data_IF_632838595670
#
_entry.id   IF_632838595670
#
_cell.length_a   1.000
_cell.length_b   1.000
_cell.length_c   1.000
_cell.angle_alpha   90.00
_cell.angle_beta   90.00
_cell.angle_gamma   90.00
#
_symmetry.space_group_name_H-M   'P 1'
#
loop_
_entity.id
_entity.type
_entity.pdbx_description
1 polymer ?
#
# COMPACT_ATOMS: atom_id res chain seq x y z
N UNK A 1 14.11 -16.03 -5.18
CA UNK A 1 14.75 -15.09 -4.50
C UNK A 1 13.55 -13.78 -4.76
N UNK A 2 12.90 -12.84 -3.61
CA UNK A 2 12.38 -12.02 -3.55
C UNK A 2 13.30 -10.88 -3.42
N UNK A 3 13.59 -10.31 -4.45
CA UNK A 3 14.28 -8.71 -4.50
C UNK A 3 13.94 -7.64 -3.75
N UNK A 4 14.18 -7.49 -2.91
CA UNK A 4 13.41 -6.62 -1.52
C UNK A 4 13.63 -5.16 -2.53
N UNK A 5 14.74 -4.73 -3.07
CA UNK A 5 15.30 -3.33 -3.42
C UNK A 5 14.03 -2.72 -4.49
N UNK A 6 14.35 -4.31 -5.29
CA UNK A 6 13.26 -4.19 -6.45
C UNK A 6 11.71 -3.98 -5.78
N UNK A 7 11.28 -4.39 -4.58
CA UNK A 7 9.69 -4.88 -4.31
C UNK A 7 9.90 -3.30 -3.58
N UNK A 8 10.58 -2.54 -3.17
CA UNK A 8 10.42 -1.24 -2.41
C UNK A 8 10.32 -0.46 -3.09
N UNK A 9 11.22 -0.15 -4.54
CA UNK A 9 10.81 0.50 -5.66
C UNK A 9 9.45 0.72 -6.54
N UNK A 10 9.18 -0.44 -6.97
CA UNK A 10 8.30 -1.18 -7.82
C UNK A 10 7.51 -2.35 -7.42
N UNK A 11 6.47 -2.17 -6.69
CA UNK A 11 5.99 -3.42 -5.43
C UNK A 11 4.86 -4.05 -6.57
N UNK A 12 4.38 -3.04 -7.92
CA UNK A 12 3.75 -3.84 -8.47
C UNK A 12 4.24 -4.96 -9.78
N UNK A 13 5.97 -4.57 -9.96
CA UNK A 13 6.43 -5.28 -10.82
C UNK A 13 7.44 -6.37 -10.19
N UNK A 14 7.04 -6.10 -8.89
CA UNK A 14 7.82 -7.52 -8.31
C UNK A 14 6.66 -8.59 -7.88
N UNK A 15 5.53 -8.03 -7.07
CA UNK A 15 4.36 -8.96 -7.35
C UNK A 15 2.96 -8.68 -7.87
N UNK A 16 2.30 -9.66 -7.98
CA UNK A 16 0.82 -9.63 -9.17
C UNK A 16 -0.14 -8.94 -7.65
N UNK A 17 -0.16 -9.25 -6.53
CA UNK A 17 -0.93 -8.99 -5.31
C UNK A 17 -0.67 -8.34 -4.16
N UNK A 18 -0.79 -7.83 -3.33
CA UNK A 18 -0.69 -7.52 -1.68
C UNK A 18 -0.60 -8.51 -1.06
N UNK A 19 -1.48 -9.77 -1.52
CA UNK A 19 -1.22 -10.87 -0.11
C UNK A 19 -0.09 -11.69 -0.36
N UNK A 20 0.82 -11.40 -1.67
CA UNK A 20 2.15 -12.24 -1.89
C UNK A 20 2.76 -11.47 -1.03
N UNK A 21 3.16 -10.38 -1.04
CA UNK A 21 4.12 -9.36 0.23
C UNK A 21 3.88 -10.09 1.78
N UNK A 22 2.96 -10.39 2.00
CA UNK A 22 2.43 -10.95 2.98
C UNK A 22 2.77 -12.53 3.67
N UNK A 23 2.89 -13.17 2.43
CA UNK A 23 3.34 -14.65 2.32
C UNK A 23 4.79 -14.62 1.87
N UNK A 24 5.15 -13.67 1.74
CA UNK A 24 7.00 -13.48 1.53
C UNK A 24 8.05 -13.22 2.85
N UNK A 25 8.06 -15.40 3.13
CA UNK A 25 9.00 -15.49 3.94
C UNK A 25 10.62 -15.08 4.62
N UNK A 26 10.81 -14.07 3.04
CA UNK A 26 12.17 -13.21 2.95
C UNK A 26 11.89 -11.51 3.73
N UNK A 27 10.72 -11.58 3.73
CA UNK A 27 10.35 -9.58 4.42
C UNK A 27 10.46 -9.76 6.16
N UNK A 28 10.57 -8.98 6.64
CA UNK A 28 10.01 -8.52 7.60
C UNK A 28 8.84 -7.76 7.66
N UNK A 29 8.04 -7.35 8.87
CA UNK A 29 7.05 -7.09 8.94
C UNK A 29 7.13 -5.94 8.60
N UNK A 30 8.41 -5.04 8.84
CA UNK A 30 8.37 -3.52 8.43
C UNK A 30 8.46 -3.15 7.16
N UNK A 31 9.70 -4.08 6.27
CA UNK A 31 9.50 -4.13 4.84
C UNK A 31 8.04 -4.27 4.01
N UNK A 32 7.56 -5.30 4.78
CA UNK A 32 5.90 -5.56 4.17
C UNK A 32 4.88 -4.44 3.77
N UNK A 33 5.56 -3.44 4.97
CA UNK A 33 4.15 -2.43 5.70
C UNK A 33 4.87 -1.14 4.30
N UNK A 34 6.03 -0.75 4.13
CA UNK A 34 6.99 0.00 3.65
C UNK A 34 6.28 -0.61 1.50
N UNK A 35 6.46 -2.00 1.78
CA UNK A 35 5.92 -2.12 0.30
C UNK A 35 5.32 -2.11 0.14
N UNK A 36 3.72 -2.30 0.61
CA UNK A 36 2.60 -2.27 0.80
C UNK A 36 2.20 -0.60 0.52
N UNK A 37 2.54 -0.08 1.54
CA UNK A 37 2.21 1.63 1.67
C UNK A 37 2.84 2.22 0.17
N UNK A 38 3.83 2.23 -0.41
CA UNK A 38 4.46 2.43 -1.34
C UNK A 38 3.59 1.90 -3.03
N UNK A 39 2.99 0.74 -2.44
CA UNK A 39 1.78 0.08 -3.83
C UNK A 39 0.54 1.03 -2.96
N UNK A 40 -0.06 1.24 -1.94
CA UNK A 40 -1.15 2.27 -2.35
C UNK A 40 -1.35 3.55 -2.61
N UNK A 41 0.34 3.97 -2.29
CA UNK A 41 0.27 5.56 -4.36
C UNK A 41 0.16 4.99 -5.03
N UNK A 42 0.61 3.86 -5.44
CA UNK A 42 0.92 4.05 -7.06
C UNK A 42 -0.92 3.44 -7.48
N UNK A 43 -1.30 2.44 -6.43
CA UNK A 43 -2.55 2.25 -6.88
C UNK A 43 -3.88 3.27 -6.80
N UNK A 44 -3.25 4.31 -6.11
CA UNK A 44 -4.18 5.55 -6.08
C UNK A 44 -3.97 6.54 -6.96
N UNK A 45 -2.45 6.81 -7.71
CA UNK A 45 -2.67 7.46 -8.93
C UNK A 45 -2.63 6.70 -9.76
N UNK A 46 -2.52 5.30 -10.35
CA UNK A 46 -3.29 4.13 -11.21
C UNK A 46 -4.74 4.58 -11.41
N UNK A 47 -5.36 4.74 -10.13
CA UNK A 47 -7.22 5.18 -10.08
C UNK A 47 -7.60 6.20 -11.02
N UNK A 48 -6.31 7.50 -10.82
CA UNK A 48 -6.85 8.50 -11.37
C UNK A 48 -6.59 8.42 -13.34
N UNK A 49 -5.93 7.53 -13.33
CA UNK A 49 -5.54 7.47 -14.62
C UNK A 49 -6.17 6.54 -15.74
N UNK A 50 -7.36 5.63 -14.50
CA UNK A 50 -8.92 4.72 -15.47
C UNK A 50 -9.78 5.71 -15.24
N UNK A 51 -10.19 7.18 -14.77
CA UNK A 51 -11.68 7.65 -14.67
C UNK A 51 -12.05 7.95 -15.95
N UNK A 52 -11.33 7.79 -16.98
CA UNK A 52 -12.26 7.84 -18.24
C UNK A 52 -12.70 6.42 -18.86
N UNK A 53 -12.64 5.33 -18.35
CA UNK A 53 -13.20 3.92 -19.30
C UNK A 53 -13.19 2.75 -18.24
N UNK A 54 -14.42 2.83 -17.94
CA UNK A 54 -15.07 1.36 -17.00
C UNK A 54 -14.71 1.04 -16.07
N UNK A 55 -15.88 1.86 -15.17
CA UNK A 55 -15.84 1.42 -13.34
C UNK A 55 -15.73 -0.60 -13.68
N UNK A 56 -14.66 -0.93 -12.94
CA UNK A 56 -14.63 -2.17 -12.10
C UNK A 56 -13.93 -3.43 -11.79
N UNK A 57 -12.88 -3.03 -12.05
CA UNK A 57 -11.48 -3.99 -11.79
C UNK A 57 -10.08 -2.87 -11.15
N UNK A 58 -10.43 -2.33 -10.39
CA UNK A 58 -8.85 -1.72 -10.25
C UNK A 58 -9.39 -1.30 -8.62
N UNK A 59 -10.30 -0.93 -8.36
CA UNK A 59 -10.82 -0.72 -6.81
C UNK A 59 -10.36 -1.66 -5.57
N UNK A 60 -10.36 -3.09 -6.57
CA UNK A 60 -9.86 -4.31 -5.68
C UNK A 60 -8.26 -3.83 -5.07
N UNK A 61 -7.59 -3.41 -5.97
CA UNK A 61 -5.90 -3.61 -6.01
C UNK A 61 -5.90 -2.62 -4.79
N UNK A 62 -6.29 -1.61 -4.65
CA UNK A 62 -6.19 -0.80 -3.15
C UNK A 62 -6.50 -1.65 -1.77
N UNK A 63 -7.76 -1.76 -1.93
CA UNK A 63 -8.84 -2.38 -1.05
C UNK A 63 -7.88 -3.73 -0.30
N UNK A 64 -7.33 -4.33 -1.08
CA UNK A 64 -6.58 -5.64 -0.72
C UNK A 64 -5.30 -5.34 -0.18
N UNK A 65 -4.61 -4.05 -1.01
CA UNK A 65 -3.25 -3.14 -0.23
C UNK A 65 -3.87 -3.03 1.48
N UNK A 66 -4.98 -2.23 1.59
CA UNK A 66 -5.22 -1.88 2.71
C UNK A 66 -5.48 -3.06 3.75
N UNK A 67 -6.32 -4.15 3.21
CA UNK A 67 -6.48 -5.22 4.25
C UNK A 67 -5.28 -5.81 4.81
N UNK A 68 -3.92 -5.87 3.71
CA UNK A 68 -3.02 -6.86 3.89
C UNK A 68 -2.40 -5.63 5.00
N UNK A 69 -2.51 -4.13 4.63
CA UNK A 69 -1.59 -3.38 6.42
C UNK A 69 -2.63 -3.48 7.83
N UNK A 70 -3.74 -4.03 7.47
CA UNK A 70 -4.51 -4.21 8.75
C UNK A 70 -4.19 -5.50 9.25
N UNK A 71 -3.94 -6.57 8.28
CA UNK A 71 -3.88 -7.86 8.56
C UNK A 71 -2.19 -7.67 9.43
N UNK A 72 -1.16 -7.04 9.28
CA UNK A 72 0.38 -6.50 9.23
C UNK A 72 0.20 -5.50 11.17
N UNK A 73 -1.00 -5.19 11.36
CA UNK A 73 -1.37 -4.65 11.91
C UNK A 73 -0.82 -2.88 11.98
N UNK A 74 -0.50 -2.59 10.58
CA UNK A 74 -0.36 -1.30 10.43
C UNK A 74 -1.52 0.01 10.31
N UNK A 75 -1.28 0.35 11.62
CA UNK A 75 -2.52 1.57 11.26
C UNK A 75 -1.85 2.81 11.31
N UNK A 76 -2.74 3.37 9.34
CA UNK A 76 -1.97 4.29 9.12
C UNK A 76 -2.68 5.75 9.88
N UNK A 77 -3.33 5.57 10.64
CA UNK A 77 -3.88 6.57 11.50
C UNK A 77 -2.77 6.87 12.52
N UNK A 78 -2.26 6.00 13.18
CA UNK A 78 -1.22 6.10 14.12
C UNK A 78 0.71 7.06 13.78
N UNK A 79 0.65 6.90 12.09
CA UNK A 79 1.39 7.86 11.27
C UNK A 79 0.91 9.32 11.41
N UNK A 80 -0.60 9.29 10.96
CA UNK A 80 -0.89 10.86 11.27
C UNK A 80 -1.20 11.35 12.31
N UNK A 81 -0.12 11.91 13.35
CA UNK A 81 0.34 12.39 13.87
C UNK A 81 -1.16 13.57 14.06
N UNK A 82 -1.90 13.70 15.26
CA UNK A 82 -2.67 14.45 15.29
C UNK A 82 -2.41 16.18 15.18
N UNK A 83 -3.08 16.62 14.25
CA UNK A 83 -2.91 17.76 13.55
C UNK A 83 -2.11 18.56 14.85
N UNK A 84 -1.14 18.95 14.97
CA UNK A 84 -0.82 20.67 15.82
C UNK A 84 -1.44 21.50 15.51
N UNK A 85 -2.02 21.70 16.91
CA UNK A 85 -2.90 23.65 16.99
C UNK A 85 -2.89 24.42 15.41
N UNK A 86 -4.54 24.52 15.52
CA UNK A 86 -4.84 25.52 15.28
C UNK A 86 -6.44 25.67 16.43
N UNK A 87 -6.08 26.57 16.95
CA UNK A 87 -5.94 28.18 17.42
C UNK A 87 -6.98 29.16 16.80
N UNK A 88 -7.49 29.78 18.17
CA UNK A 88 -8.64 30.63 18.30
C UNK A 88 -9.92 29.90 18.55
N UNK A 89 -10.49 30.94 19.02
CA UNK A 89 -10.87 32.55 19.68
C UNK A 89 -11.07 31.72 21.70
#
# INVERSE_FOLDING_TARGET
MVDIEKALLDPSSAFSVPQDVLSAEGLTREQKIEILKRWEYDARELEVATEENMAGSNSSCLQDILNALDELGYDPDLDKEPPTKQGGS
#
